data_IF_080817011834
#
_entry.id   IF_080817011834
#
_cell.length_a   1.000
_cell.length_b   1.000
_cell.length_c   1.000
_cell.angle_alpha   90.00
_cell.angle_beta   90.00
_cell.angle_gamma   90.00
#
_symmetry.space_group_name_H-M   'P 1'
#
loop_
_entity.id
_entity.type
_entity.pdbx_description
1 polymer ?
#
# COMPACT_ATOMS: atom_id res chain seq x y z
N UNK A 1 0.93 -8.89 -36.93
CA UNK A 1 1.13 -8.02 -35.29
C UNK A 1 0.13 -7.92 -35.14
N UNK A 2 0.08 -7.58 -34.14
CA UNK A 2 -1.07 -6.52 -33.51
C UNK A 2 -0.02 -4.97 -33.52
N UNK A 3 -0.69 -4.94 -34.64
CA UNK A 3 -0.33 -3.37 -35.42
C UNK A 3 -0.92 -2.26 -34.08
N UNK A 4 0.13 -1.99 -32.88
CA UNK A 4 -0.49 -0.98 -32.22
C UNK A 4 -0.60 0.39 -32.47
N UNK A 5 -1.66 1.28 -32.52
CA UNK A 5 -1.12 2.41 -32.79
C UNK A 5 -0.75 3.38 -31.82
N UNK A 6 -0.26 4.40 -32.31
CA UNK A 6 0.32 5.30 -30.90
C UNK A 6 -0.78 6.04 -30.43
N UNK A 7 -1.96 5.82 -31.03
CA UNK A 7 -3.31 5.87 -29.98
C UNK A 7 -4.03 5.06 -29.07
N UNK A 8 -3.68 3.73 -29.45
CA UNK A 8 -3.78 2.77 -28.54
C UNK A 8 -2.53 2.60 -27.43
N UNK A 9 -1.58 3.17 -27.66
CA UNK A 9 -0.20 3.51 -26.60
C UNK A 9 -1.19 4.27 -25.61
N UNK A 10 -1.20 5.82 -25.78
CA UNK A 10 -1.25 6.91 -25.27
C UNK A 10 -2.91 6.12 -24.22
N UNK A 11 -4.07 6.11 -25.46
CA UNK A 11 -5.26 5.79 -24.07
C UNK A 11 -5.00 4.88 -23.48
N UNK A 12 -3.92 3.90 -23.18
CA UNK A 12 -3.86 2.71 -22.24
C UNK A 12 -2.91 3.08 -21.17
N UNK A 13 -1.91 4.27 -21.69
CA UNK A 13 -1.55 5.15 -20.31
C UNK A 13 -1.80 6.22 -19.64
N UNK A 14 -2.80 6.89 -20.27
CA UNK A 14 -4.18 7.06 -19.56
C UNK A 14 -4.71 6.64 -18.75
N UNK A 15 -5.19 5.94 -19.12
CA UNK A 15 -6.13 4.24 -18.29
C UNK A 15 -5.27 3.93 -17.11
N UNK A 16 -3.98 3.71 -17.79
CA UNK A 16 -2.98 3.45 -16.13
C UNK A 16 -2.81 4.68 -15.43
N UNK A 17 -2.51 5.90 -15.89
CA UNK A 17 -2.20 6.70 -14.75
C UNK A 17 -3.34 7.35 -14.14
N UNK A 18 -4.39 6.94 -14.68
CA UNK A 18 -5.98 7.23 -13.90
C UNK A 18 -5.94 6.24 -12.72
N UNK A 19 -5.46 4.75 -12.60
CA UNK A 19 -5.35 4.27 -11.25
C UNK A 19 -4.28 4.51 -10.86
N UNK A 20 -3.05 4.70 -11.08
CA UNK A 20 -2.02 5.47 -10.67
C UNK A 20 -2.34 6.50 -9.67
N UNK A 21 -3.10 7.54 -10.28
CA UNK A 21 -3.72 9.03 -9.12
C UNK A 21 -4.81 8.36 -8.00
N UNK A 22 -5.85 7.18 -8.79
CA UNK A 22 -6.99 6.96 -7.73
C UNK A 22 -6.32 6.00 -6.65
N UNK A 23 -4.88 5.22 -6.97
CA UNK A 23 -4.57 4.41 -5.68
C UNK A 23 -3.73 5.15 -4.97
N UNK A 24 -2.83 6.32 -5.42
CA UNK A 24 -1.48 6.81 -4.86
C UNK A 24 -2.37 8.29 -3.67
N UNK A 25 -3.96 8.80 -4.54
CA UNK A 25 -4.90 9.27 -3.25
C UNK A 25 -5.27 8.91 -2.29
N UNK A 26 -5.67 7.42 -2.48
CA UNK A 26 -6.43 6.51 -1.46
C UNK A 26 -5.39 6.09 -0.71
N UNK A 27 -4.25 5.89 -0.76
CA UNK A 27 -2.54 5.52 0.40
C UNK A 27 -2.69 6.31 0.93
N UNK A 28 -2.25 8.17 0.25
CA UNK A 28 -1.74 9.11 0.79
C UNK A 28 -2.77 9.30 1.76
N UNK A 29 -4.22 9.35 1.80
CA UNK A 29 -5.54 9.90 2.38
C UNK A 29 -5.34 8.41 3.81
N UNK A 30 -5.37 7.55 3.60
CA UNK A 30 -5.37 6.25 4.44
C UNK A 30 -3.77 6.44 5.31
N UNK A 31 -2.84 6.60 4.77
CA UNK A 31 -1.84 6.74 5.18
C UNK A 31 -1.42 7.71 6.20
N UNK A 32 -2.30 8.59 5.50
CA UNK A 32 -1.88 9.94 6.35
C UNK A 32 -2.84 10.08 7.43
N UNK A 33 -3.77 9.42 7.43
CA UNK A 33 -4.82 9.30 8.27
C UNK A 33 -4.47 8.77 9.79
N UNK A 34 -3.85 7.06 9.41
CA UNK A 34 -3.34 5.94 10.38
C UNK A 34 -2.09 6.81 10.87
N UNK A 35 -1.38 8.22 10.01
CA UNK A 35 0.03 7.89 10.74
C UNK A 35 -0.69 9.44 11.38
N UNK A 36 -1.48 9.96 11.26
CA UNK A 36 -2.09 11.24 12.18
C UNK A 36 -2.78 10.52 13.80
N UNK A 37 -3.31 9.39 13.34
CA UNK A 37 -3.71 8.61 14.88
C UNK A 37 -2.62 8.18 15.72
N UNK A 38 -1.97 7.54 14.74
CA UNK A 38 -0.32 7.06 15.57
C UNK A 38 0.39 8.61 16.46
N UNK A 39 0.24 9.14 15.71
CA UNK A 39 0.70 10.52 16.44
C UNK A 39 0.26 10.67 17.49
N UNK A 40 -1.04 10.94 17.86
CA UNK A 40 -1.50 11.45 18.41
C UNK A 40 -1.67 10.65 19.29
N UNK A 41 -1.88 9.15 19.45
CA UNK A 41 -1.46 8.04 20.38
C UNK A 41 -0.01 7.86 20.96
N UNK A 42 0.86 8.62 20.49
CA UNK A 42 2.47 8.76 21.08
C UNK A 42 2.22 9.78 21.75
N UNK A 43 2.27 11.01 21.56
CA UNK A 43 1.91 12.50 22.33
C UNK A 43 1.07 12.15 23.81
N UNK A 44 -0.13 11.02 23.49
CA UNK A 44 -1.08 10.87 24.64
C UNK A 44 -0.93 9.55 25.28
N UNK A 45 -0.60 9.08 24.99
CA UNK A 45 -0.40 7.29 25.01
C UNK A 45 0.66 6.69 26.69
N UNK A 46 1.81 7.62 26.35
CA UNK A 46 2.89 7.73 27.43
C UNK A 46 4.07 6.53 26.70
N UNK A 47 4.83 6.06 27.90
CA UNK A 47 6.08 5.29 27.82
C UNK A 47 4.88 3.77 26.84
N UNK A 48 4.20 3.26 27.02
CA UNK A 48 3.69 2.03 26.31
C UNK A 48 3.23 2.18 24.75
N UNK A 49 2.53 3.43 24.41
CA UNK A 49 2.00 3.87 22.96
C UNK A 49 3.21 4.39 22.60
N UNK A 50 4.27 4.86 22.98
CA UNK A 50 5.41 5.24 22.21
C UNK A 50 6.36 4.03 21.71
N UNK A 51 6.35 2.64 22.71
CA UNK A 51 7.09 1.64 22.10
C UNK A 51 5.98 0.80 21.11
N UNK A 52 4.89 0.58 21.27
CA UNK A 52 4.21 0.29 20.24
C UNK A 52 3.95 0.84 18.92
N UNK A 53 4.21 2.69 19.07
CA UNK A 53 3.84 3.03 17.75
C UNK A 53 5.16 2.79 17.19
N UNK A 54 6.23 2.92 18.08
CA UNK A 54 7.95 2.35 17.28
C UNK A 54 7.86 1.08 16.80
N UNK A 55 7.11 0.15 17.14
CA UNK A 55 7.59 -1.40 17.07
C UNK A 55 6.47 -1.17 15.57
N UNK A 56 5.22 -0.40 15.61
CA UNK A 56 4.75 -0.34 14.40
C UNK A 56 5.73 0.31 13.04
N UNK A 57 5.87 1.04 13.42
CA UNK A 57 6.98 2.22 12.15
C UNK A 57 8.36 1.13 11.64
N UNK A 58 8.66 0.95 13.34
CA UNK A 58 9.65 0.13 12.75
C UNK A 58 9.61 -1.05 11.83
N UNK A 59 8.62 -2.05 11.72
CA UNK A 59 7.96 -3.03 10.95
C UNK A 59 7.94 -2.87 9.79
N UNK A 60 7.29 -1.27 9.53
CA UNK A 60 6.37 -0.89 8.22
C UNK A 60 8.03 -0.14 7.17
N UNK A 61 8.74 0.79 8.12
CA UNK A 61 9.51 1.14 7.51
C UNK A 61 11.41 0.74 7.19
N UNK A 62 11.12 -0.35 8.51
CA UNK A 62 12.44 -1.18 8.54
C UNK A 62 12.32 -2.44 7.18
N UNK A 63 10.93 -2.45 6.59
CA UNK A 63 10.59 -4.04 5.49
C UNK A 63 10.59 -3.35 4.21
N UNK A 64 11.09 -3.64 3.01
CA UNK A 64 11.11 -3.24 1.93
C UNK A 64 9.32 -3.39 1.44
N UNK A 65 8.43 -2.29 0.94
CA UNK A 65 7.76 -1.85 0.46
C UNK A 65 6.98 -3.19 -0.38
N UNK A 66 7.73 -3.21 -0.85
CA UNK A 66 7.60 -4.46 -2.17
C UNK A 66 7.84 -5.60 -1.88
N UNK A 67 8.47 -6.26 -0.52
CA UNK A 67 8.22 -7.28 0.67
C UNK A 67 6.77 -7.31 0.93
N UNK A 68 6.18 -6.40 1.84
CA UNK A 68 4.87 -6.29 2.37
C UNK A 68 4.04 -6.62 1.28
N UNK A 69 3.92 -6.09 -0.17
CA UNK A 69 3.36 -6.33 -1.15
C UNK A 69 2.97 -7.40 -1.73
N UNK A 70 4.44 -7.87 -1.95
CA UNK A 70 4.58 -9.90 -2.05
C UNK A 70 3.92 -10.49 -1.08
N UNK A 71 4.38 -10.53 0.40
CA UNK A 71 3.61 -11.16 1.49
C UNK A 71 1.85 -10.88 1.42
N UNK A 72 1.86 -9.83 1.15
CA UNK A 72 0.25 -9.98 1.34
C UNK A 72 -0.51 -10.38 -0.01
N UNK A 73 0.24 -10.54 -1.19
CA UNK A 73 -0.41 -11.12 -2.09
C UNK A 73 -0.47 -12.83 -2.16
N UNK A 74 1.19 -13.23 -1.75
CA UNK A 74 1.67 -14.48 -1.87
C UNK A 74 1.40 -15.44 -0.74
N UNK A 75 0.93 -14.84 0.68
CA UNK A 75 0.41 -15.67 1.81
C UNK A 75 -0.49 -16.17 1.80
N UNK A 76 -1.65 -15.44 1.30
CA UNK A 76 -3.30 -15.88 1.03
C UNK A 76 -3.17 -17.34 0.67
N UNK A 77 -3.91 -17.99 1.86
CA UNK A 77 -3.94 -19.48 0.94
C UNK A 77 -5.10 -19.54 -0.03
N UNK A 78 -4.27 -20.48 -1.32
CA UNK A 78 -5.43 -20.46 -2.40
C UNK A 78 -6.46 -21.46 -1.86
N UNK A 79 -7.53 -21.64 -2.29
CA UNK A 79 -8.51 -22.81 -1.91
C UNK A 79 -8.53 -24.04 -2.97
N UNK A 80 -8.50 -24.80 -2.22
CA UNK A 80 -8.35 -25.94 -2.55
C UNK A 80 -9.01 -26.15 -3.65
N UNK A 81 -8.26 -26.40 -4.84
CA UNK A 81 -8.71 -26.77 -6.26
C UNK A 81 -9.53 -28.57 -5.48
N UNK A 82 -10.95 -28.61 -5.50
CA UNK A 82 -11.75 -29.48 -5.60
C UNK A 82 -11.49 -29.92 -7.12
N UNK A 83 -11.38 -31.42 -7.11
CA UNK A 83 -11.26 -32.51 -7.81
C UNK A 83 -12.86 -33.11 -7.79
#
# INVERSE_FOLDING_TARGET
>A
MVDFSLWDIVRNLLLAARWTVALSLIAFAGGGLVGALLLVARLSGGRAADRAVGLYVQLFQGTPLLMQLFLSYFVRPEQPVSR
#
